data_IF_772756370737
#
_entry.id   IF_772756370737
#
_cell.length_a   1.000
_cell.length_b   1.000
_cell.length_c   1.000
_cell.angle_alpha   90.00
_cell.angle_beta   90.00
_cell.angle_gamma   90.00
#
_symmetry.space_group_name_H-M   'P 1'
#
loop_
_entity.id
_entity.type
_entity.pdbx_description
1 polymer ?
#
# COMPACT_ATOMS: atom_id res chain seq x y z
N UNK A 1 -12.14 8.37 -23.14
CA UNK A 1 -10.43 8.75 -22.52
C UNK A 1 -10.71 9.39 -21.52
N UNK A 2 -9.92 8.99 -20.99
CA UNK A 2 -9.54 9.50 -19.49
C UNK A 2 -8.88 8.87 -18.28
N UNK A 3 -8.49 9.17 -17.78
CA UNK A 3 -7.37 8.28 -16.68
C UNK A 3 -8.53 7.86 -15.39
N UNK A 4 -8.25 6.52 -15.23
CA UNK A 4 -9.50 5.79 -14.76
C UNK A 4 -8.82 5.64 -13.60
N UNK A 5 -7.70 5.72 -12.86
CA UNK A 5 -6.84 5.14 -11.73
C UNK A 5 -5.45 5.40 -12.05
N UNK A 6 -5.07 5.45 -10.47
CA UNK A 6 -3.40 6.19 -10.23
C UNK A 6 -3.04 5.12 -9.68
N UNK A 7 -2.12 3.92 -9.52
CA UNK A 7 -1.40 3.16 -8.52
C UNK A 7 -0.20 4.50 -8.00
N UNK A 8 0.19 4.68 -6.77
CA UNK A 8 1.51 4.78 -6.52
C UNK A 8 2.16 3.65 -6.55
N UNK A 9 3.18 3.70 -7.78
CA UNK A 9 3.66 2.06 -8.00
C UNK A 9 5.19 2.26 -7.75
N UNK A 10 5.33 1.53 -6.72
CA UNK A 10 6.48 1.51 -6.13
C UNK A 10 7.01 0.12 -5.86
N UNK A 11 8.81 0.11 -6.13
CA UNK A 11 9.43 -1.31 -6.43
C UNK A 11 10.78 -0.54 -5.87
N UNK A 12 11.19 -1.37 -4.22
CA UNK A 12 12.32 -1.27 -4.07
C UNK A 12 13.07 -2.33 -4.15
N UNK A 13 14.03 -1.97 -5.02
CA UNK A 13 15.16 -3.15 -5.27
C UNK A 13 16.57 -3.03 -4.34
N UNK A 14 16.15 -2.13 -3.10
CA UNK A 14 17.91 -2.19 -2.73
C UNK A 14 17.98 -3.68 -1.32
N UNK A 15 19.69 -4.21 -1.73
CA UNK A 15 19.73 -5.36 -0.68
C UNK A 15 21.03 -5.13 0.08
N UNK A 16 20.72 -6.18 1.09
CA UNK A 16 21.79 -6.06 1.95
C UNK A 16 22.83 -7.33 1.89
N UNK A 17 24.15 -6.58 2.69
CA UNK A 17 25.15 -7.63 2.55
C UNK A 17 25.20 -8.54 3.11
N UNK A 18 24.72 -8.93 4.31
CA UNK A 18 23.54 -10.37 4.92
C UNK A 18 22.41 -10.88 5.02
N UNK A 19 21.42 -11.87 4.71
CA UNK A 19 20.78 -12.32 4.46
C UNK A 19 20.03 -11.85 5.91
N UNK A 20 18.60 -12.02 6.15
CA UNK A 20 17.54 -11.56 6.80
C UNK A 20 17.71 -12.55 8.16
N UNK A 21 17.60 -11.91 9.12
CA UNK A 21 17.75 -12.63 10.45
C UNK A 21 16.63 -13.49 10.68
N UNK A 22 16.26 -14.68 11.19
CA UNK A 22 15.19 -14.90 12.05
C UNK A 22 14.50 -14.30 12.97
N UNK A 23 13.30 -14.16 13.71
CA UNK A 23 12.84 -13.50 14.35
C UNK A 23 13.02 -11.50 14.61
N UNK A 24 13.45 -11.25 13.41
CA UNK A 24 13.67 -9.71 13.20
C UNK A 24 13.19 -9.50 11.73
N UNK A 25 12.32 -7.91 12.11
CA UNK A 25 11.96 -7.34 11.12
C UNK A 25 12.53 -6.01 10.34
N UNK A 26 13.01 -6.42 8.49
CA UNK A 26 14.17 -5.47 8.30
C UNK A 26 13.38 -4.98 7.41
N UNK A 27 13.81 -3.72 6.94
CA UNK A 27 13.14 -3.11 6.37
C UNK A 27 14.20 -1.65 5.84
N UNK A 28 13.72 -0.90 4.55
CA UNK A 28 14.68 0.23 4.45
C UNK A 28 14.35 1.52 4.84
N UNK A 29 13.06 1.96 5.62
CA UNK A 29 12.79 2.70 6.23
C UNK A 29 12.10 2.54 7.41
N UNK A 30 11.34 3.07 8.67
CA UNK A 30 11.04 2.92 9.79
C UNK A 30 9.94 1.50 9.63
N UNK A 31 10.27 1.00 10.59
CA UNK A 31 9.60 -1.12 10.70
C UNK A 31 8.55 -0.38 11.12
N UNK A 32 8.43 0.47 12.42
CA UNK A 32 7.40 0.42 13.25
C UNK A 32 5.94 1.60 12.81
N UNK A 33 6.54 2.36 11.90
CA UNK A 33 5.76 3.14 10.70
C UNK A 33 5.00 1.96 9.86
N UNK A 34 5.71 1.29 9.03
CA UNK A 34 5.21 0.03 7.85
C UNK A 34 4.40 -0.57 8.74
N UNK A 35 4.90 -1.38 9.58
CA UNK A 35 3.84 -2.46 10.69
C UNK A 35 2.32 -1.45 11.23
N UNK A 36 2.62 -0.41 11.75
CA UNK A 36 1.53 0.71 11.98
C UNK A 36 0.73 0.68 10.88
N UNK A 37 0.77 1.30 9.88
CA UNK A 37 0.43 1.24 8.29
C UNK A 37 0.07 0.21 7.85
N UNK A 38 0.35 -0.92 7.88
CA UNK A 38 0.50 -2.63 7.02
C UNK A 38 -0.87 -3.31 7.79
N UNK A 39 -0.78 -3.00 9.28
CA UNK A 39 -2.09 -4.01 10.10
C UNK A 39 -3.14 -2.83 10.29
N UNK A 40 -2.96 -1.51 9.53
CA UNK A 40 -4.53 -0.96 9.26
C UNK A 40 -5.25 -1.33 7.69
N UNK A 41 -6.67 -1.56 8.24
CA UNK A 41 -7.23 -1.80 6.56
C UNK A 41 -6.52 -1.24 5.10
N UNK A 42 -6.80 -2.10 4.36
CA UNK A 42 -6.23 -1.82 3.09
C UNK A 42 -7.66 -0.84 2.59
N UNK A 43 -6.94 0.41 2.34
CA UNK A 43 -7.76 1.65 1.73
C UNK A 43 -7.49 2.23 0.56
N UNK A 44 -7.93 2.34 0.20
CA UNK A 44 -7.94 3.20 -1.85
C UNK A 44 -8.93 4.27 -1.91
N UNK A 45 -8.77 5.31 -2.46
CA UNK A 45 -9.70 6.22 -3.20
C UNK A 45 -10.29 5.14 -4.32
N UNK A 46 -11.87 5.94 -4.44
CA UNK A 46 -12.59 5.13 -5.18
C UNK A 46 -13.06 5.87 -5.89
N UNK A 47 -12.43 5.12 -7.56
CA UNK A 47 -13.07 5.82 -8.65
C UNK A 47 -14.74 5.73 -8.93
N UNK A 48 -15.33 6.09 -10.01
CA UNK A 48 -16.23 6.85 -10.59
C UNK A 48 -16.97 5.48 -11.27
N UNK A 49 -15.66 4.90 -11.90
CA UNK A 49 -15.78 3.97 -13.06
C UNK A 49 -15.51 2.21 -12.45
N UNK A 50 -15.41 2.61 -11.10
CA UNK A 50 -15.82 1.25 -10.58
C UNK A 50 -17.01 0.92 -10.67
N UNK A 51 -16.97 -0.75 -10.97
CA UNK A 51 -18.35 -1.03 -10.62
C UNK A 51 -18.79 -2.39 -10.40
N UNK A 52 -17.09 -2.93 -9.42
CA UNK A 52 -17.32 -4.10 -8.76
C UNK A 52 -16.99 -3.53 -7.04
N UNK A 53 -16.67 -4.34 -6.05
CA UNK A 53 -16.39 -3.55 -4.77
C UNK A 53 -16.53 -5.46 -4.26
N UNK A 54 -15.25 -5.74 -3.26
CA UNK A 54 -15.08 -6.91 -2.62
C UNK A 54 -16.36 -6.89 -1.53
N UNK A 55 -16.47 -8.30 -1.21
CA UNK A 55 -17.88 -7.90 0.31
C UNK A 55 -17.17 -7.56 1.19
N UNK A 56 -16.05 -7.54 1.60
CA UNK A 56 -15.72 -6.87 2.97
C UNK A 56 -15.24 -5.81 2.62
N UNK A 57 -15.10 -4.76 1.26
CA UNK A 57 -15.19 -3.59 1.18
C UNK A 57 -16.54 -2.36 1.51
N UNK A 58 -15.64 -1.42 2.46
CA UNK A 58 -16.91 -0.58 3.03
C UNK A 58 -16.87 0.65 3.04
N UNK A 59 -17.68 1.49 3.08
CA UNK A 59 -17.66 3.02 2.34
C UNK A 59 -17.70 3.91 3.75
N UNK A 60 -16.41 5.06 3.81
CA UNK A 60 -17.09 6.29 4.64
C UNK A 60 -18.42 7.03 4.66
N UNK A 61 -19.02 7.21 6.10
CA UNK A 61 -20.20 7.84 6.07
C UNK A 61 -20.25 9.13 6.64
N UNK A 62 -18.87 9.64 6.90
CA UNK A 62 -18.13 11.41 6.81
C UNK A 62 -17.35 11.32 5.75
N UNK A 63 -17.00 12.79 6.42
CA UNK A 63 -15.73 13.17 5.40
C UNK A 63 -15.77 13.54 3.83
N UNK A 64 -14.67 13.50 3.18
CA UNK A 64 -14.67 13.71 1.87
C UNK A 64 -15.81 12.68 0.65
N UNK A 65 -15.75 11.34 1.29
CA UNK A 65 -16.29 10.14 0.77
C UNK A 65 -15.68 9.52 -0.14
N UNK A 66 -14.19 9.98 -0.76
CA UNK A 66 -13.24 9.68 -1.34
C UNK A 66 -12.66 8.68 -1.50
N UNK A 67 -12.70 7.79 -0.07
CA UNK A 67 -12.19 6.34 -0.61
C UNK A 67 -13.05 5.21 0.29
N UNK A 68 -12.74 4.03 -0.02
CA UNK A 68 -13.02 3.04 0.48
C UNK A 68 -12.24 2.54 1.18
N UNK A 69 -12.50 1.72 2.49
CA UNK A 69 -11.56 0.43 3.17
C UNK A 69 -11.85 -0.77 2.71
N UNK A 70 -11.41 -1.74 2.81
CA UNK A 70 -11.14 -3.16 3.07
C UNK A 70 -11.18 -3.93 4.29
N UNK A 71 -12.46 -4.79 4.78
CA UNK A 71 -12.27 -5.22 6.35
C UNK A 71 -10.72 -5.92 6.50
N UNK A 72 -9.69 -6.09 5.60
CA UNK A 72 -8.71 -6.93 6.32
C UNK A 72 -7.13 -5.83 6.23
N UNK A 73 -5.86 -6.36 6.40
CA UNK A 73 -4.88 -5.49 6.57
C UNK A 73 -3.96 -5.23 5.25
N UNK A 74 -3.69 -3.66 5.26
CA UNK A 74 -2.73 -3.47 3.81
C UNK A 74 -2.28 -4.17 3.08
N UNK A 75 -0.81 -4.53 4.41
CA UNK A 75 0.27 -4.94 4.08
C UNK A 75 0.61 -6.49 3.47
N UNK A 76 -1.35 -7.41 3.99
CA UNK A 76 -1.64 -8.31 3.55
C UNK A 76 -2.55 -8.54 2.19
N UNK A 77 -2.66 -7.48 1.64
CA UNK A 77 -3.95 -6.91 0.91
C UNK A 77 -2.94 -7.09 -0.21
N UNK A 78 -3.17 -7.87 -1.65
CA UNK A 78 -2.48 -7.77 -2.75
C UNK A 78 -3.06 -6.98 -4.24
N UNK A 79 -2.16 -6.24 -4.96
CA UNK A 79 -2.80 -5.75 -5.88
C UNK A 79 -1.61 -5.98 -7.08
N UNK A 80 -2.63 -6.11 -8.18
CA UNK A 80 -1.70 -6.10 -9.75
C UNK A 80 -0.98 -4.75 -10.19
N UNK A 81 0.29 -4.96 -10.50
CA UNK A 81 0.75 -3.04 -10.93
C UNK A 81 2.00 -3.56 -11.68
N UNK A 82 2.46 -2.27 -12.02
CA UNK A 82 3.86 -2.81 -12.58
C UNK A 82 4.80 -1.21 -12.61
N UNK A 83 6.02 -1.63 -12.52
CA UNK A 83 6.68 -0.25 -12.74
C UNK A 83 8.29 -0.41 -13.71
N UNK A 84 8.73 0.63 -14.20
CA UNK A 84 9.32 -0.06 -15.13
C UNK A 84 10.34 -0.81 -15.45
N UNK A 85 11.08 -0.99 -13.95
CA UNK A 85 12.19 -1.95 -13.89
C UNK A 85 11.77 -3.46 -14.03
N UNK A 86 11.34 -4.09 -12.91
CA UNK A 86 10.39 -5.01 -13.08
C UNK A 86 9.31 -5.41 -14.10
N UNK A 87 8.93 -4.43 -14.51
CA UNK A 87 7.52 -4.68 -15.49
C UNK A 87 6.53 -5.12 -14.70
N UNK A 88 5.78 -6.00 -14.78
CA UNK A 88 4.28 -6.63 -13.55
C UNK A 88 5.02 -6.94 -12.50
N UNK A 89 4.19 -6.54 -11.57
CA UNK A 89 4.53 -7.45 -10.16
C UNK A 89 3.37 -7.15 -9.02
N UNK A 90 3.66 -7.58 -8.51
CA UNK A 90 2.45 -7.58 -7.19
C UNK A 90 3.09 -6.56 -6.49
N UNK A 91 1.58 -5.62 -5.83
CA UNK A 91 1.55 -4.69 -4.64
C UNK A 91 0.92 -5.42 -3.31
N UNK A 92 1.67 -4.23 -2.44
CA UNK A 92 0.59 -4.58 -1.22
C UNK A 92 -0.13 -2.83 -0.72
N UNK A 93 -1.33 -3.62 -0.87
CA UNK A 93 -2.39 -2.17 -0.64
C UNK A 93 -2.16 -1.66 0.56
N UNK A 94 -1.13 -1.07 0.74
CA UNK A 94 -1.21 -0.60 2.41
C UNK A 94 -1.91 0.88 2.09
N UNK A 95 -2.39 1.29 3.58
CA UNK A 95 -3.37 2.99 3.55
C UNK A 95 -1.90 3.78 3.31
N UNK A 96 -2.08 4.55 2.46
CA UNK A 96 -1.38 6.23 2.67
C UNK A 96 -2.19 7.25 2.50
N UNK A 97 -1.53 8.17 2.93
CA UNK A 97 -2.86 9.54 3.24
C UNK A 97 -3.19 9.92 1.59
N UNK A 98 -2.21 9.75 0.60
CA UNK A 98 -2.02 10.30 -1.28
C UNK A 98 -3.76 9.45 -1.40
N UNK A 99 -3.44 8.03 -1.15
CA UNK A 99 -4.72 7.78 -1.65
C UNK A 99 -5.87 7.93 -1.98
N UNK A 100 -6.16 8.79 -0.54
CA UNK A 100 -7.53 9.54 -0.38
C UNK A 100 -7.80 11.05 -1.20
N UNK A 101 -6.15 11.83 -0.92
CA UNK A 101 -5.90 13.11 -1.27
C UNK A 101 -6.10 12.98 -2.68
N UNK A 102 -5.20 12.66 -3.06
CA UNK A 102 -5.07 12.63 -4.83
C UNK A 102 -6.64 12.51 -5.50
N UNK A 103 -7.24 11.16 -5.42
CA UNK A 103 -8.48 11.11 -5.54
C UNK A 103 -9.84 12.48 -4.93
N UNK A 104 -9.55 12.53 -3.69
CA UNK A 104 -10.36 13.69 -3.56
C UNK A 104 -10.50 15.06 -4.20
N UNK A 105 -8.44 15.28 -4.49
CA UNK A 105 -8.06 16.55 -5.26
C UNK A 105 -8.66 16.57 -6.54
N UNK A 106 -8.60 15.22 -7.37
CA UNK A 106 -9.08 15.27 -8.88
C UNK A 106 -10.47 14.94 -8.69
N UNK A 107 -11.28 15.06 -7.49
CA UNK A 107 -12.91 14.58 -7.61
C UNK A 107 -13.54 16.25 -8.26
N UNK A 108 -14.02 15.95 -9.55
CA UNK A 108 -14.79 16.63 -10.11
C UNK A 108 -16.30 16.56 -9.80
N UNK A 109 -17.09 17.65 -9.62
CA UNK A 109 -18.51 17.66 -8.96
C UNK A 109 -19.07 18.42 -9.90
N UNK A 110 -20.77 18.38 -10.31
CA UNK A 110 -21.51 19.11 -10.74
C UNK A 110 -21.65 20.25 -9.73
N UNK A 111 -22.64 21.22 -10.18
CA UNK A 111 -22.91 22.78 -9.37
C UNK A 111 -23.85 21.94 -8.79
N UNK A 112 -24.16 20.70 -8.44
CA UNK A 112 -25.61 20.67 -7.28
C UNK A 112 -24.52 19.88 -6.20
N UNK A 113 -23.26 19.84 -6.56
CA UNK A 113 -22.24 19.16 -5.38
C UNK A 113 -22.17 17.76 -5.80
N UNK A 114 -23.11 16.87 -6.75
CA UNK A 114 -22.93 15.16 -7.24
C UNK A 114 -21.57 15.50 -7.62
N UNK A 115 -20.98 14.05 -7.54
CA UNK A 115 -19.85 13.79 -7.84
C UNK A 115 -19.82 13.26 -9.88
N UNK A 116 -19.08 13.60 -10.44
CA UNK A 116 -18.94 13.49 -11.69
C UNK A 116 -17.78 12.59 -12.35
N UNK A 117 -17.01 12.37 -11.36
CA UNK A 117 -15.90 12.14 -12.23
C UNK A 117 -14.71 11.97 -10.88
N UNK A 118 -13.94 11.11 -10.55
CA UNK A 118 -12.72 10.50 -9.41
C UNK A 118 -12.19 9.25 -10.14
N UNK A 119 -10.88 9.27 -10.23
CA UNK A 119 -9.83 8.32 -10.49
C UNK A 119 -9.98 7.32 -9.15
N UNK A 120 -9.83 6.17 -9.02
CA UNK A 120 -9.35 5.32 -8.05
C UNK A 120 -8.02 5.74 -7.76
N UNK A 121 -7.42 5.39 -6.48
CA UNK A 121 -6.01 5.75 -6.26
C UNK A 121 -5.82 5.02 -5.00
N UNK A 122 -4.24 4.28 -4.88
CA UNK A 122 -3.90 3.45 -4.10
C UNK A 122 -2.39 2.89 -4.03
N UNK A 123 -2.03 2.28 -2.96
CA UNK A 123 -1.02 2.23 -3.00
C UNK A 123 -0.47 0.90 -3.50
N UNK A 124 0.44 0.63 -4.56
CA UNK A 124 0.92 -0.54 -4.90
C UNK A 124 2.84 -0.98 -4.95
N UNK A 125 2.64 -0.92 -3.53
CA UNK A 125 3.75 -0.78 -2.93
C UNK A 125 4.95 -2.55 -2.75
N UNK A 126 5.94 -2.68 -3.79
CA UNK A 126 6.33 -3.97 -3.44
C UNK A 126 7.77 -3.02 -2.63
N UNK A 127 7.92 -3.44 -1.23
CA UNK A 127 8.80 -3.17 -0.47
C UNK A 127 10.23 -3.78 -0.88
N UNK A 128 11.55 -3.48 -0.22
CA UNK A 128 12.75 -4.45 -0.13
C UNK A 128 12.04 -6.02 -0.16
N UNK A 129 13.31 -7.14 -0.56
CA UNK A 129 13.11 -8.05 -0.52
C UNK A 129 12.91 -8.62 1.27
N UNK A 130 13.90 -8.22 1.69
CA UNK A 130 13.87 -8.54 3.28
C UNK A 130 12.75 -7.99 4.10
N UNK A 131 11.82 -7.02 3.51
CA UNK A 131 11.15 -6.37 4.36
C UNK A 131 9.88 -7.37 3.86
N UNK A 132 9.90 -7.67 2.32
CA UNK A 132 8.57 -9.11 2.22
C UNK A 132 8.67 -10.19 2.81
N UNK A 133 9.91 -10.65 3.52
CA UNK A 133 10.04 -11.76 4.08
C UNK A 133 9.79 -11.65 5.31
N UNK A 134 10.45 -10.47 6.27
CA UNK A 134 9.68 -9.86 7.26
C UNK A 134 8.38 -9.77 7.60
N UNK A 135 7.38 -9.56 6.68
CA UNK A 135 5.87 -9.81 6.41
C UNK A 135 5.12 -11.15 6.37
N UNK A 136 5.64 -11.86 5.76
CA UNK A 136 5.75 -13.01 5.75
C UNK A 136 5.29 -13.96 7.33
N UNK A 137 6.80 -13.58 7.38
CA UNK A 137 6.74 -14.03 9.00
C UNK A 137 5.87 -13.66 9.85
N UNK A 138 5.93 -12.01 10.21
CA UNK A 138 5.01 -11.69 10.77
C UNK A 138 3.51 -11.91 10.91
N UNK A 139 2.86 -12.07 9.43
CA UNK A 139 1.45 -12.54 9.31
C UNK A 139 1.12 -14.03 9.03
N UNK A 140 2.39 -15.02 9.34
CA UNK A 140 2.41 -16.36 9.68
C UNK A 140 2.46 -16.30 11.01
N UNK A 141 2.94 -15.36 11.94
CA UNK A 141 2.66 -15.49 13.11
C UNK A 141 1.23 -14.90 13.51
N UNK A 142 0.45 -15.06 12.95
CA UNK A 142 -0.71 -13.87 13.16
C UNK A 142 -0.67 -12.82 13.57
N UNK A 143 -0.12 -12.17 12.81
CA UNK A 143 -0.12 -10.59 12.82
C UNK A 143 1.03 -9.86 13.76
N UNK A 144 1.76 -10.96 14.83
CA UNK A 144 2.53 -10.88 15.83
C UNK A 144 4.08 -10.04 15.08
N UNK A 145 4.10 -8.70 15.50
CA UNK A 145 5.65 -8.51 15.18
C UNK A 145 7.13 -8.77 15.81
N UNK A 146 8.02 -9.41 15.26
CA UNK A 146 8.87 -9.85 15.50
C UNK A 146 9.77 -8.89 16.65
N UNK A 147 10.27 -9.33 17.60
CA UNK A 147 10.73 -8.99 18.85
C UNK A 147 12.27 -7.82 18.98
N UNK A 148 12.67 -7.81 17.37
CA UNK A 148 13.57 -6.54 16.74
C UNK A 148 13.17 -6.20 15.52
N UNK A 149 13.05 -4.87 15.46
CA UNK A 149 13.15 -4.19 14.18
C UNK A 149 14.21 -3.13 14.04
N UNK A 150 14.81 -3.45 12.68
CA UNK A 150 15.92 -2.98 12.24
C UNK A 150 15.76 -2.58 10.88
N UNK A 151 16.37 -0.93 10.94
CA UNK A 151 16.23 -0.32 9.86
C UNK A 151 17.62 -0.14 8.88
N UNK A 152 17.62 -0.48 7.46
CA UNK A 152 18.93 -0.85 7.01
C UNK A 152 20.03 0.34 6.50
N UNK A 153 20.86 0.47 7.07
CA UNK A 153 21.56 1.69 7.05
C UNK A 153 22.11 1.52 5.78
N UNK A 154 22.96 2.60 5.00
CA UNK A 154 23.31 2.70 3.54
C UNK A 154 24.32 1.96 3.42
N UNK A 155 25.57 1.82 4.90
CA UNK A 155 26.65 0.77 4.89
C UNK A 155 26.74 -0.94 5.05
N UNK A 156 24.88 -1.01 4.88
CA UNK A 156 24.55 -2.51 4.82
C UNK A 156 24.01 -2.90 3.63
N UNK A 157 23.87 -2.04 2.92
CA UNK A 157 23.23 -2.19 1.30
C UNK A 157 24.48 -2.85 0.63
N UNK A 158 24.37 -3.04 -0.31
CA UNK A 158 24.94 -4.07 -1.69
C UNK A 158 24.68 -2.99 -3.04
N UNK A 159 23.72 -2.49 -3.09
CA UNK A 159 22.71 -2.32 -4.33
C UNK A 159 21.67 -2.47 -4.19
N UNK A 160 20.79 -1.11 -5.01
CA UNK A 160 19.41 -0.93 -5.20
C UNK A 160 19.02 -0.15 -5.82
#
# INVERSE_FOLDING_TARGET
>A
AGVKGIHIAERDTQRTKKPKPMDVFWNTWSVEGFISEGLQPAELGWGTHETWMPKNGKKHKHGSKAAIYLEQPGANTRVRSWCPTPGPQYGLLVTHNEAISIADFFTVRSKKGKVQYRPTCHYAYHPCNDAMLSLDEMFGAAGKPQPVHHVLDENELVDG
#
